data_IF_788129098271
#
_entry.id   IF_788129098271
#
_cell.length_a   1.000
_cell.length_b   1.000
_cell.length_c   1.000
_cell.angle_alpha   90.00
_cell.angle_beta   90.00
_cell.angle_gamma   90.00
#
_symmetry.space_group_name_H-M   'P 1'
#
loop_
_entity.id
_entity.type
_entity.pdbx_description
1 polymer ?
#
# COMPACT_ATOMS: atom_id res chain seq x y z
N UNK A 1 -18.04 -2.21 -11.94
CA UNK A 1 -18.31 -2.23 -10.58
C UNK A 1 -17.33 -2.77 -9.90
N UNK A 2 -15.96 -1.84 -9.29
CA UNK A 2 -15.13 -2.47 -8.71
C UNK A 2 -14.98 -2.31 -6.88
N UNK A 3 -15.13 -3.54 -6.27
CA UNK A 3 -14.77 -3.17 -4.88
C UNK A 3 -13.86 -2.44 -4.05
N UNK A 4 -14.49 -2.13 -3.11
CA UNK A 4 -13.20 -1.45 -2.20
C UNK A 4 -12.04 -2.24 -1.73
N UNK A 5 -12.69 -3.57 -2.15
CA UNK A 5 -11.27 -4.74 -2.00
C UNK A 5 -10.26 -4.70 -2.97
N UNK A 6 -10.78 -4.69 -3.89
CA UNK A 6 -9.93 -4.55 -5.25
C UNK A 6 -8.94 -3.20 -5.13
N UNK A 7 -9.88 -2.03 -5.00
CA UNK A 7 -9.29 -0.48 -5.16
C UNK A 7 -8.44 -0.28 -4.34
N UNK A 8 -8.98 -0.85 -2.68
CA UNK A 8 -6.82 -1.05 -1.67
C UNK A 8 -6.38 -1.94 -2.29
N UNK A 9 -6.53 -3.00 -2.57
CA UNK A 9 -5.04 -3.55 -2.83
C UNK A 9 -4.43 -3.16 -3.85
N UNK A 10 -5.16 -2.34 -5.13
CA UNK A 10 -4.31 -1.72 -5.78
C UNK A 10 -3.54 -0.33 -5.51
N UNK A 11 -4.22 0.02 -4.49
CA UNK A 11 -3.48 1.62 -3.50
C UNK A 11 -2.18 0.71 -2.96
N UNK A 12 -2.18 -0.13 -2.89
CA UNK A 12 -0.88 -0.93 -2.48
C UNK A 12 -0.25 -1.17 -2.85
N UNK A 13 -0.35 -1.86 -4.62
CA UNK A 13 0.62 -2.24 -5.31
C UNK A 13 1.17 -0.99 -5.87
N UNK A 14 0.82 0.08 -5.92
CA UNK A 14 1.04 1.81 -6.52
C UNK A 14 2.02 2.22 -5.80
N UNK A 15 1.61 1.95 -4.38
CA UNK A 15 2.25 2.69 -2.88
C UNK A 15 3.55 2.40 -3.20
N UNK A 16 3.74 0.63 -3.15
CA UNK A 16 4.83 0.07 -3.24
C UNK A 16 5.63 0.28 -3.83
N UNK A 17 5.05 0.40 -5.35
CA UNK A 17 5.88 1.00 -6.62
C UNK A 17 6.42 2.57 -6.73
N UNK A 18 5.73 3.32 -5.96
CA UNK A 18 6.19 4.48 -6.03
C UNK A 18 7.20 5.05 -4.54
N UNK A 19 7.16 4.22 -3.71
CA UNK A 19 8.64 3.72 -2.87
C UNK A 19 9.46 3.07 -3.56
N UNK A 20 9.35 2.09 -4.37
CA UNK A 20 10.10 1.16 -4.71
C UNK A 20 10.82 2.45 -6.29
N UNK A 21 10.22 3.00 -6.55
CA UNK A 21 10.83 3.86 -8.05
C UNK A 21 11.11 5.04 -7.26
N UNK A 22 10.84 5.58 -5.97
CA UNK A 22 11.95 6.82 -5.45
C UNK A 22 13.17 6.41 -4.74
N UNK A 23 13.39 4.96 -4.01
CA UNK A 23 14.27 4.72 -3.34
C UNK A 23 15.11 4.16 -4.16
N UNK A 24 14.74 3.47 -5.15
CA UNK A 24 15.67 2.84 -5.85
C UNK A 24 15.66 3.34 -7.29
N UNK A 25 15.11 4.42 -7.33
CA UNK A 25 16.18 5.08 -8.96
C UNK A 25 17.03 4.89 -9.09
N UNK A 26 17.84 5.17 -10.81
CA UNK A 26 19.07 4.69 -11.37
C UNK A 26 20.50 5.17 -10.60
N UNK A 27 21.33 4.53 -10.32
CA UNK A 27 22.26 5.27 -9.34
C UNK A 27 22.92 6.89 -9.26
N UNK A 28 22.98 7.19 -10.86
CA UNK A 28 23.33 8.51 -11.39
C UNK A 28 22.58 10.05 -10.81
N UNK A 29 20.94 9.14 -10.52
CA UNK A 29 20.94 10.44 -10.18
C UNK A 29 20.93 11.14 -8.67
N UNK A 30 20.18 12.15 -8.59
CA UNK A 30 21.07 13.43 -7.81
C UNK A 30 20.32 12.93 -6.57
N UNK A 31 19.64 11.92 -5.77
CA UNK A 31 18.95 11.48 -4.77
C UNK A 31 19.68 11.96 -3.66
N UNK A 32 19.55 12.01 -2.31
CA UNK A 32 19.57 12.66 -0.89
C UNK A 32 20.73 11.39 -1.00
N UNK A 33 21.66 11.96 0.00
CA UNK A 33 22.79 11.05 -0.14
C UNK A 33 22.36 9.47 0.99
N UNK A 34 21.40 10.07 2.06
CA UNK A 34 20.94 9.38 2.92
C UNK A 34 20.60 8.29 2.27
N UNK A 35 19.83 7.85 1.53
CA UNK A 35 19.77 6.94 0.26
C UNK A 35 20.49 6.06 -0.04
N UNK A 36 21.65 6.83 -0.84
CA UNK A 36 22.78 5.45 -1.17
C UNK A 36 23.40 4.50 -0.46
N UNK A 37 22.94 4.16 0.67
CA UNK A 37 23.09 2.85 1.86
C UNK A 37 22.41 1.68 1.07
N UNK A 38 20.79 2.35 1.24
CA UNK A 38 20.03 0.96 0.53
C UNK A 38 20.51 0.91 -1.06
N UNK A 39 20.38 1.76 -1.30
CA UNK A 39 20.56 1.24 -3.18
C UNK A 39 21.64 0.78 -3.44
N UNK A 40 22.87 1.01 -2.67
CA UNK A 40 24.09 0.11 -2.53
C UNK A 40 23.60 -1.26 -1.87
N UNK A 41 23.38 -1.27 -1.04
CA UNK A 41 22.97 -2.88 -0.72
C UNK A 41 21.66 -3.33 -1.85
N UNK A 42 21.13 -3.08 -2.55
CA UNK A 42 19.94 -3.57 -3.49
C UNK A 42 21.15 -3.66 -4.39
N UNK A 43 21.33 -2.68 -5.39
CA UNK A 43 22.49 -3.11 -6.41
C UNK A 43 23.34 -4.08 -6.55
N UNK A 44 24.56 -3.85 -5.76
CA UNK A 44 25.48 -4.64 -5.33
C UNK A 44 25.86 -5.55 -4.18
N UNK A 45 24.75 -5.23 -3.33
CA UNK A 45 24.54 -6.38 -2.42
C UNK A 45 24.27 -7.64 -2.44
N UNK A 46 24.35 -8.62 -1.90
CA UNK A 46 24.26 -9.88 -1.65
C UNK A 46 22.45 -10.21 -1.74
N UNK A 47 22.18 -11.21 -2.22
CA UNK A 47 21.17 -11.85 -2.55
C UNK A 47 19.36 -11.25 -1.07
N UNK A 48 20.25 -11.28 0.12
CA UNK A 48 19.69 -11.39 1.10
C UNK A 48 19.63 -9.89 1.23
N UNK A 49 20.54 -8.99 1.08
CA UNK A 49 20.84 -7.32 1.05
C UNK A 49 19.24 -7.02 -0.06
N UNK A 50 19.06 -7.41 -1.33
CA UNK A 50 18.11 -7.36 -2.05
C UNK A 50 16.45 -7.76 -1.68
N UNK A 51 17.04 -8.71 -0.90
CA UNK A 51 15.38 -9.20 0.17
C UNK A 51 15.01 -8.32 1.12
N UNK A 52 16.30 -7.83 1.70
CA UNK A 52 16.01 -6.80 3.00
C UNK A 52 15.20 -5.20 2.33
N UNK A 53 16.25 -5.00 1.61
CA UNK A 53 15.43 -3.95 1.38
C UNK A 53 14.29 -4.11 0.30
N UNK A 54 13.79 -5.10 -0.22
CA UNK A 54 12.79 -5.15 -0.60
C UNK A 54 11.55 -5.17 0.17
N UNK A 55 11.85 -5.75 1.39
CA UNK A 55 10.63 -6.15 2.73
C UNK A 55 10.46 -4.91 3.16
N UNK A 56 11.82 -4.02 3.24
CA UNK A 56 11.65 -2.81 3.83
C UNK A 56 10.91 -1.56 2.94
N UNK A 57 10.81 -1.89 1.79
CA UNK A 57 10.12 -0.87 0.86
C UNK A 57 8.51 -1.26 0.59
N UNK A 58 8.28 -2.69 0.96
CA UNK A 58 6.84 -2.94 1.34
C UNK A 58 5.98 -2.39 2.43
N UNK A 59 6.91 -2.69 3.48
CA UNK A 59 6.86 -2.51 4.98
C UNK A 59 6.15 -0.91 5.10
N UNK A 60 7.08 0.22 4.54
CA UNK A 60 7.00 1.61 4.55
C UNK A 60 6.03 1.79 3.85
N UNK A 61 5.59 1.42 2.32
CA UNK A 61 4.55 1.72 1.74
C UNK A 61 3.40 1.27 2.59
N UNK A 62 3.58 0.11 2.94
CA UNK A 62 1.88 -0.52 3.82
C UNK A 62 1.64 0.19 4.72
N UNK A 63 2.88 0.91 5.60
CA UNK A 63 2.54 1.56 6.91
C UNK A 63 1.82 3.12 6.25
N UNK A 64 3.02 3.85 5.55
CA UNK A 64 2.10 4.96 4.85
C UNK A 64 0.97 5.03 4.11
N UNK A 65 0.63 4.10 3.60
CA UNK A 65 -0.73 3.87 3.06
C UNK A 65 -1.64 3.72 4.25
N UNK A 66 -1.43 3.07 5.43
CA UNK A 66 -2.04 2.69 6.51
C UNK A 66 -2.78 3.46 7.20
N UNK A 67 -1.46 4.92 7.37
CA UNK A 67 -1.72 6.14 8.04
C UNK A 67 -2.59 6.79 7.39
N UNK A 68 -2.77 6.82 6.01
CA UNK A 68 -3.76 7.71 5.23
C UNK A 68 -5.41 7.25 5.56
N UNK A 69 -5.12 6.09 5.37
CA UNK A 69 -6.54 5.06 5.32
C UNK A 69 -6.99 5.36 6.87
N UNK A 70 -6.40 5.11 7.99
CA UNK A 70 -7.12 5.34 9.30
C UNK A 70 -7.74 7.16 9.55
N UNK A 71 -6.91 8.27 8.67
CA UNK A 71 -7.50 9.44 8.57
C UNK A 71 -8.66 9.15 7.57
N UNK A 72 -9.02 8.66 6.67
CA UNK A 72 -10.34 8.15 6.21
C UNK A 72 -11.51 7.94 6.60
N UNK A 73 -11.24 6.55 7.54
CA UNK A 73 -11.23 6.06 8.50
C UNK A 73 -12.54 6.86 9.70
N UNK A 74 -11.29 7.95 10.20
CA UNK A 74 -12.17 8.71 11.28
C UNK A 74 -12.57 9.84 10.60
N UNK A 75 -12.30 10.33 9.52
CA UNK A 75 -13.46 11.22 8.93
C UNK A 75 -14.94 10.73 8.35
N UNK A 76 -14.97 9.51 8.43
CA UNK A 76 -16.05 8.66 8.57
C UNK A 76 -17.28 8.78 9.52
N UNK A 77 -16.64 8.16 10.97
CA UNK A 77 -16.73 8.19 12.38
C UNK A 77 -17.15 9.59 12.76
N UNK A 78 -18.54 10.24 12.49
CA UNK A 78 -18.80 11.26 13.75
C UNK A 78 -20.33 10.66 14.24
N UNK A 79 -20.79 9.69 14.48
CA UNK A 79 -21.78 9.47 16.04
C UNK A 79 -21.47 8.22 16.47
N UNK A 80 -21.61 8.35 17.85
CA UNK A 80 -21.50 7.25 18.74
C UNK A 80 -20.50 5.57 18.37
N UNK A 81 -19.54 6.13 17.35
CA UNK A 81 -18.59 5.22 16.79
C UNK A 81 -19.45 4.36 15.24
N UNK A 82 -20.37 4.59 14.79
CA UNK A 82 -21.01 4.22 13.54
C UNK A 82 -20.65 4.99 12.31
N UNK A 83 -20.59 4.70 11.36
CA UNK A 83 -20.54 5.34 10.43
C UNK A 83 -21.56 6.21 9.88
N UNK A 84 -21.15 7.60 10.28
CA UNK A 84 -22.21 8.67 9.48
C UNK A 84 -23.06 8.35 8.10
N UNK A 85 -22.26 8.07 7.00
CA UNK A 85 -22.43 8.06 5.97
C UNK A 85 -21.64 6.86 4.89
N UNK A 86 -21.86 6.14 4.04
CA UNK A 86 -21.16 5.29 2.69
C UNK A 86 -20.68 6.40 2.24
N UNK A 87 -19.38 6.08 1.88
CA UNK A 87 -18.13 6.82 1.13
C UNK A 87 -18.05 7.01 -0.50
N UNK A 88 -18.27 7.67 -1.56
CA UNK A 88 -17.90 7.36 -2.93
C UNK A 88 -16.69 7.60 -3.83
N UNK A 89 -16.13 6.37 -3.68
CA UNK A 89 -14.39 6.72 -4.28
C UNK A 89 -14.56 7.42 -5.62
N UNK A 90 -13.97 7.99 -6.43
CA UNK A 90 -14.02 8.42 -7.45
C UNK A 90 -12.75 8.26 -7.95
N UNK A 91 -12.63 7.17 -8.89
CA UNK A 91 -10.82 6.99 -9.25
C UNK A 91 -10.79 7.12 -10.31
N UNK A 92 -9.97 8.05 -11.42
CA UNK A 92 -9.98 8.40 -12.89
C UNK A 92 -9.83 7.08 -13.20
N UNK A 93 -9.00 5.96 -12.91
CA UNK A 93 -8.66 4.72 -13.36
C UNK A 93 -9.66 3.69 -13.82
N UNK A 94 -10.14 3.32 -13.42
CA UNK A 94 -11.16 2.59 -13.00
C UNK A 94 -12.57 3.34 -13.89
N UNK A 95 -12.72 4.88 -14.35
CA UNK A 95 -14.03 5.35 -14.76
C UNK A 95 -15.03 5.33 -13.90
N UNK A 96 -15.07 4.50 -12.95
CA UNK A 96 -16.24 3.82 -12.16
C UNK A 96 -16.23 4.77 -10.78
N UNK A 97 -17.28 4.41 -9.88
CA UNK A 97 -17.64 4.93 -8.51
C UNK A 97 -16.70 3.25 -7.64
N UNK A 98 -16.77 3.72 -6.78
CA UNK A 98 -15.68 2.44 -5.78
C UNK A 98 -16.75 3.08 -4.59
N UNK A 99 -18.25 2.23 -3.88
CA UNK A 99 -18.82 2.67 -3.44
C UNK A 99 -18.10 1.81 -2.05
N UNK A 100 -18.20 2.73 -1.51
CA UNK A 100 -17.88 1.99 0.63
C UNK A 100 -18.76 2.06 1.47
N UNK A 101 -19.19 0.63 1.92
CA UNK A 101 -20.73 0.57 2.30
C UNK A 101 -20.60 0.81 4.03
N UNK A 102 -21.11 1.08 4.73
CA UNK A 102 -21.58 1.82 5.89
C UNK A 102 -20.62 0.43 7.22
N UNK A 103 -20.06 0.89 8.29
CA UNK A 103 -18.89 0.42 8.84
C UNK A 103 -18.19 -0.87 8.66
N UNK A 104 -17.50 -0.17 7.21
CA UNK A 104 -16.37 -1.04 6.57
C UNK A 104 -15.39 -0.47 6.77
N UNK A 105 -14.34 -0.37 7.79
CA UNK A 105 -13.10 -0.01 7.34
C UNK A 105 -11.83 -0.58 6.31
N UNK A 106 -11.31 0.69 5.98
CA UNK A 106 -10.24 0.29 5.15
C UNK A 106 -8.64 -0.23 5.34
N UNK A 107 -8.95 0.62 6.62
CA UNK A 107 -7.63 -0.40 8.03
C UNK A 107 -7.96 -1.82 7.94
N UNK A 108 -9.15 -2.12 8.14
CA UNK A 108 -9.48 -3.24 8.31
C UNK A 108 -9.26 -4.06 6.96
N UNK A 109 -9.79 -3.69 5.78
CA UNK A 109 -9.14 -4.56 4.67
C UNK A 109 -7.69 -4.82 4.44
N UNK A 110 -7.43 -3.51 4.62
CA UNK A 110 -6.04 -3.39 4.20
C UNK A 110 -5.59 -4.90 4.88
N UNK A 111 -5.19 -5.31 6.22
CA UNK A 111 -5.11 -5.78 7.36
C UNK A 111 -5.29 -6.81 6.50
N UNK A 112 -6.31 -7.95 6.45
CA UNK A 112 -6.79 -8.62 5.72
C UNK A 112 -5.99 -9.20 4.63
N UNK A 113 -5.45 -7.83 3.45
CA UNK A 113 -5.43 -8.25 2.21
C UNK A 113 -3.70 -8.68 2.83
N UNK A 114 -2.92 -7.60 3.53
CA UNK A 114 -1.50 -8.09 4.02
C UNK A 114 -1.94 -9.59 4.80
N UNK A 115 -2.46 -10.19 5.46
CA UNK A 115 -2.36 -10.97 6.29
C UNK A 115 -2.80 -12.45 5.06
N UNK A 116 -3.42 -12.20 4.19
CA UNK A 116 -3.56 -12.70 2.73
C UNK A 116 -2.51 -13.16 2.03
N UNK A 117 -1.51 -11.70 1.92
CA UNK A 117 -0.28 -12.11 1.17
C UNK A 117 0.93 -12.61 1.85
N UNK A 118 1.04 -12.48 3.19
CA UNK A 118 1.54 -13.64 4.09
C UNK A 118 1.42 -15.01 4.48
N UNK A 119 -0.14 -15.64 4.26
CA UNK A 119 -0.42 -16.38 4.28
C UNK A 119 -0.65 -17.52 2.71
N UNK A 120 -0.34 -16.70 2.00
CA UNK A 120 -0.42 -17.18 0.55
C UNK A 120 0.89 -17.55 -0.54
N UNK A 121 1.74 -17.23 0.88
CA UNK A 121 3.25 -18.22 0.35
C UNK A 121 3.01 -19.52 0.78
N UNK A 122 1.88 -19.73 0.77
CA UNK A 122 1.60 -21.52 0.13
C UNK A 122 0.49 -21.59 -0.78
N UNK A 123 0.20 -20.50 -1.54
CA UNK A 123 -0.44 -20.50 -2.80
C UNK A 123 -1.23 -19.68 -3.92
N UNK A 124 -0.61 -20.15 -4.81
CA UNK A 124 -1.29 -19.43 -5.86
C UNK A 124 -1.98 -17.50 -6.26
N UNK A 125 -1.45 -16.43 -6.12
CA UNK A 125 -1.26 -15.51 -7.09
C UNK A 125 -0.06 -15.20 -7.52
N UNK A 126 0.73 -15.82 -8.55
CA UNK A 126 1.82 -15.29 -9.42
C UNK A 126 1.51 -15.29 -10.75
N UNK A 127 1.68 -14.20 -11.64
CA UNK A 127 1.36 -14.02 -12.71
C UNK A 127 3.09 -13.86 -13.15
#
# INVERSE_FOLDING_TARGET
MITVYQYIYDQMIKKREEIRSYLLAPLNDNLPEKYKPIRELYYTGSAKGKTYVEKMIIKTADDLLLFQLEKMDRLRLLENGQDMFSMELKSDEYNSIVSVPENLSFCSIMKELIEEENNNHTSRFVY
#
